data_IF_186226889810
#
_entry.id   IF_186226889810
#
_cell.length_a   1.000
_cell.length_b   1.000
_cell.length_c   1.000
_cell.angle_alpha   90.00
_cell.angle_beta   90.00
_cell.angle_gamma   90.00
#
_symmetry.space_group_name_H-M   'P 1'
#
loop_
_entity.id
_entity.type
_entity.pdbx_description
1 polymer ?
#
# COMPACT_ATOMS: atom_id res chain seq x y z
N UNK A 1 0.11 -15.19 26.68
CA UNK A 1 -1.42 -15.56 26.61
C UNK A 1 -1.38 -16.60 26.22
N UNK A 2 -1.49 -17.84 26.13
CA UNK A 2 -1.83 -19.04 25.79
C UNK A 2 -2.91 -19.16 24.90
N UNK A 3 -3.00 -19.97 23.44
CA UNK A 3 -3.29 -20.11 22.27
C UNK A 3 -4.27 -21.32 22.63
N UNK A 4 -5.87 -21.32 21.74
CA UNK A 4 -6.06 -22.43 21.94
C UNK A 4 -6.74 -22.63 20.72
N UNK A 5 -7.19 -24.00 20.26
CA UNK A 5 -7.97 -24.79 19.29
C UNK A 5 -9.07 -25.25 19.43
N UNK A 6 -10.10 -25.09 18.45
CA UNK A 6 -10.97 -26.07 19.04
C UNK A 6 -11.15 -27.17 18.06
N UNK A 7 -11.46 -28.45 18.65
CA UNK A 7 -11.57 -29.41 18.25
C UNK A 7 -12.69 -30.62 18.31
N UNK A 8 -13.98 -30.86 17.71
CA UNK A 8 -14.80 -31.16 17.75
C UNK A 8 -15.53 -30.49 18.52
N UNK A 9 -15.59 -29.27 18.58
CA UNK A 9 -16.05 -28.24 19.96
C UNK A 9 -15.73 -28.16 20.82
N UNK A 10 -14.51 -29.07 21.13
CA UNK A 10 -14.09 -29.04 22.57
C UNK A 10 -12.33 -27.69 22.46
N UNK A 11 -12.46 -27.07 23.05
CA UNK A 11 -11.25 -25.75 23.47
C UNK A 11 -9.61 -26.41 23.61
N UNK A 12 -9.11 -26.83 23.17
CA UNK A 12 -7.54 -27.53 23.36
C UNK A 12 -6.36 -26.22 23.09
N UNK A 13 -5.43 -26.40 24.67
CA UNK A 13 -4.75 -25.30 24.28
C UNK A 13 -3.16 -26.06 23.32
N UNK A 14 -2.92 -24.91 22.66
CA UNK A 14 -1.40 -25.34 21.52
C UNK A 14 -0.64 -25.84 22.18
N UNK A 15 0.02 -27.02 21.95
CA UNK A 15 1.88 -27.32 22.45
C UNK A 15 2.65 -26.35 22.18
N UNK A 16 3.59 -26.44 23.12
CA UNK A 16 4.83 -24.90 22.73
C UNK A 16 5.72 -24.69 21.37
N UNK A 17 5.19 -26.17 20.53
CA UNK A 17 5.96 -26.44 19.12
C UNK A 17 4.77 -25.28 18.37
N UNK A 18 3.24 -25.74 18.98
CA UNK A 18 2.20 -24.66 18.27
C UNK A 18 2.43 -23.37 17.98
N UNK A 19 2.73 -23.05 19.41
CA UNK A 19 2.85 -21.87 20.02
C UNK A 19 3.89 -20.95 19.32
N UNK A 20 5.08 -21.76 19.22
CA UNK A 20 6.34 -21.20 19.02
C UNK A 20 6.27 -20.91 16.95
N UNK A 21 5.49 -21.76 16.35
CA UNK A 21 5.24 -21.83 15.08
C UNK A 21 4.46 -20.55 14.54
N UNK A 22 3.65 -20.38 15.76
CA UNK A 22 2.60 -19.70 15.26
C UNK A 22 3.05 -17.89 15.67
N UNK A 23 3.39 -17.79 16.60
CA UNK A 23 4.87 -16.71 16.61
C UNK A 23 5.66 -16.53 15.68
N UNK A 24 6.58 -17.32 14.75
CA UNK A 24 6.85 -17.47 14.06
C UNK A 24 6.29 -16.20 12.16
N UNK A 25 5.24 -17.32 12.39
CA UNK A 25 4.01 -16.72 11.39
C UNK A 25 3.56 -15.26 11.98
N UNK A 26 3.17 -15.18 13.07
CA UNK A 26 2.72 -13.55 13.38
C UNK A 26 4.01 -12.30 13.24
N UNK A 27 5.17 -13.10 13.73
CA UNK A 27 6.31 -11.97 13.36
C UNK A 27 6.31 -11.38 11.76
N UNK A 28 6.72 -13.17 11.04
CA UNK A 28 6.65 -12.85 9.44
C UNK A 28 5.69 -12.03 8.77
N UNK A 29 4.58 -11.71 9.36
CA UNK A 29 3.51 -11.11 8.77
C UNK A 29 3.95 -9.52 9.42
N UNK A 30 3.74 -9.37 10.44
CA UNK A 30 3.89 -7.95 11.21
C UNK A 30 5.70 -7.06 10.48
N UNK A 31 6.92 -8.35 10.04
CA UNK A 31 7.98 -7.67 9.61
C UNK A 31 7.81 -7.58 8.02
N UNK A 32 6.54 -7.84 7.62
CA UNK A 32 5.93 -7.85 5.77
C UNK A 32 5.54 -6.20 5.93
N UNK A 33 4.58 -5.70 7.25
CA UNK A 33 3.74 -5.12 6.56
C UNK A 33 3.87 -3.53 6.62
N UNK A 34 5.65 -3.19 6.35
CA UNK A 34 6.49 -1.75 5.55
C UNK A 34 5.60 -2.24 4.23
N UNK A 35 6.05 -3.61 3.74
CA UNK A 35 6.17 -3.56 2.24
C UNK A 35 4.49 -3.63 1.81
N UNK A 36 3.64 -4.16 2.48
CA UNK A 36 2.39 -4.09 2.57
C UNK A 36 1.68 -2.71 2.25
N UNK A 37 2.16 -1.88 3.23
CA UNK A 37 1.74 -0.69 3.17
C UNK A 37 2.08 0.17 1.97
N UNK A 38 3.29 0.00 1.62
CA UNK A 38 4.07 0.39 0.35
C UNK A 38 2.96 0.11 -1.00
N UNK A 39 3.01 -1.41 -1.17
CA UNK A 39 2.50 -1.73 -1.96
C UNK A 39 0.63 -1.33 -2.71
N UNK A 40 0.49 -1.18 -1.26
CA UNK A 40 -1.23 -0.72 -0.95
C UNK A 40 -0.95 0.82 -1.39
N UNK A 41 -0.50 1.66 -0.67
CA UNK A 41 -0.13 2.89 -1.52
C UNK A 41 0.64 3.11 -3.31
N UNK A 42 1.36 2.44 -3.79
CA UNK A 42 1.34 2.04 -5.11
C UNK A 42 0.32 1.72 -5.58
N UNK A 43 -0.50 1.11 -5.57
CA UNK A 43 -1.31 0.82 -6.23
C UNK A 43 -2.51 2.06 -6.32
N UNK A 44 -2.90 2.79 -5.13
CA UNK A 44 -3.56 3.95 -5.26
C UNK A 44 -3.25 5.00 -6.37
N UNK A 45 -1.69 5.17 -5.78
CA UNK A 45 -0.68 5.96 -7.18
C UNK A 45 -0.78 5.49 -8.59
N UNK A 46 -1.21 4.52 -9.03
CA UNK A 46 -1.13 3.93 -10.12
C UNK A 46 -2.35 4.16 -10.65
N UNK A 47 -3.69 4.00 -9.70
CA UNK A 47 -5.07 4.36 -10.07
C UNK A 47 -5.13 5.25 -10.44
N UNK A 48 -3.96 6.25 -9.76
CA UNK A 48 -4.85 8.13 -9.67
C UNK A 48 -4.04 8.76 -11.31
N UNK A 49 -2.85 7.89 -11.74
CA UNK A 49 -1.99 8.21 -12.81
C UNK A 49 -3.24 8.04 -13.73
N UNK A 50 -3.54 6.44 -13.87
CA UNK A 50 -4.13 5.66 -14.98
C UNK A 50 -5.69 6.99 -15.01
N UNK A 51 -5.86 7.18 -14.13
CA UNK A 51 -6.94 8.16 -13.84
C UNK A 51 -7.25 9.68 -15.33
N UNK A 52 -5.87 9.94 -14.61
CA UNK A 52 -5.46 11.41 -15.57
C UNK A 52 -4.74 10.82 -16.81
N UNK A 53 -4.33 9.79 -17.38
CA UNK A 53 -3.91 9.04 -18.51
C UNK A 53 -4.27 9.75 -19.39
N UNK A 54 -6.13 9.98 -19.75
CA UNK A 54 -6.75 9.96 -20.87
C UNK A 54 -6.98 11.12 -20.91
N UNK A 55 -6.56 11.87 -19.26
CA UNK A 55 -6.71 13.60 -19.81
C UNK A 55 -5.82 14.21 -20.63
N UNK A 56 -4.39 13.50 -21.01
CA UNK A 56 -2.93 13.68 -21.06
C UNK A 56 -3.49 13.29 -22.77
N UNK A 57 -3.95 12.20 -22.93
CA UNK A 57 -4.15 11.59 -24.12
C UNK A 57 -5.45 12.50 -24.85
N UNK A 58 -6.01 12.70 -24.46
CA UNK A 58 -7.29 14.03 -24.89
C UNK A 58 -6.62 15.29 -25.40
N UNK A 59 -5.86 15.92 -24.76
CA UNK A 59 -5.37 17.16 -24.32
C UNK A 59 -4.27 17.13 -25.94
N UNK A 60 -3.28 15.69 -25.80
CA UNK A 60 -2.35 15.93 -26.93
C UNK A 60 -2.91 16.04 -28.65
N UNK A 61 -3.89 15.29 -28.27
CA UNK A 61 -5.07 14.50 -29.36
C UNK A 61 -5.91 16.03 -30.05
N UNK A 62 -6.02 17.21 -29.15
CA UNK A 62 -6.48 18.33 -29.58
C UNK A 62 -5.38 19.46 -30.39
N UNK A 63 -4.31 18.56 -29.70
CA UNK A 63 -2.84 19.47 -30.38
C UNK A 63 -2.55 20.28 -28.99
N UNK A 64 -3.19 20.38 -27.89
CA UNK A 64 -2.71 21.45 -26.69
C UNK A 64 -1.63 20.79 -26.23
N UNK A 65 -1.09 21.19 -25.24
CA UNK A 65 0.31 21.01 -24.64
C UNK A 65 -0.34 20.69 -22.92
N UNK A 66 0.49 19.65 -22.37
CA UNK A 66 -0.17 19.32 -21.03
C UNK A 66 0.30 20.61 -19.99
N UNK A 67 -0.69 21.39 -18.87
CA UNK A 67 -0.56 22.04 -18.21
C UNK A 67 0.93 21.82 -17.41
N UNK A 68 1.47 22.77 -17.07
CA UNK A 68 2.61 22.69 -15.67
C UNK A 68 1.72 22.07 -14.19
N UNK A 69 0.80 22.37 -13.91
CA UNK A 69 0.32 21.98 -12.83
C UNK A 69 -0.13 20.32 -12.92
N UNK A 70 -0.53 19.87 -14.14
CA UNK A 70 -1.00 18.39 -14.25
C UNK A 70 0.12 17.56 -14.49
N UNK A 71 1.62 18.39 -14.88
CA UNK A 71 3.22 17.69 -15.02
C UNK A 71 3.25 17.84 -13.94
N UNK A 72 3.37 18.29 -12.60
CA UNK A 72 3.65 18.62 -11.36
C UNK A 72 2.59 17.85 -10.49
N UNK A 73 1.84 18.02 -11.02
CA UNK A 73 0.70 16.47 -10.03
C UNK A 73 1.37 14.97 -10.06
N UNK A 74 1.18 14.77 -11.49
CA UNK A 74 1.59 13.30 -11.96
C UNK A 74 3.23 13.12 -11.54
N UNK A 75 3.73 14.19 -11.50
CA UNK A 75 4.99 14.23 -10.97
C UNK A 75 5.41 13.40 -9.50
N UNK A 76 4.47 14.40 -8.78
CA UNK A 76 4.57 14.44 -7.57
C UNK A 76 3.67 12.50 -7.10
N UNK A 77 2.85 12.40 -7.53
CA UNK A 77 2.15 10.60 -7.63
C UNK A 77 3.88 9.68 -8.06
N UNK A 78 4.36 9.77 -9.11
CA UNK A 78 5.58 9.15 -9.69
C UNK A 78 6.26 9.11 -8.15
N UNK A 79 6.75 10.55 -7.61
CA UNK A 79 7.90 10.35 -6.56
C UNK A 79 7.37 10.26 -4.61
N UNK A 80 6.15 10.18 -4.98
CA UNK A 80 5.44 9.77 -3.52
C UNK A 80 5.94 8.50 -2.87
N UNK A 81 5.84 6.94 -3.64
CA UNK A 81 6.78 6.09 -2.75
C UNK A 81 7.88 6.66 -2.42
N UNK A 82 8.64 7.13 -2.84
CA UNK A 82 10.11 7.19 -2.86
C UNK A 82 10.44 7.65 -0.75
N UNK A 83 11.20 7.00 -0.22
CA UNK A 83 11.13 6.83 1.01
C UNK A 83 9.98 6.37 1.89
N UNK A 84 8.90 5.62 1.53
CA UNK A 84 8.07 4.87 2.07
C UNK A 84 8.28 3.70 2.82
N UNK A 85 9.67 3.56 3.62
CA UNK A 85 10.17 2.64 3.93
C UNK A 85 9.49 1.56 5.51
N UNK A 86 8.03 2.45 6.03
CA UNK A 86 7.70 2.68 7.43
C UNK A 86 5.91 2.26 7.05
N UNK A 87 4.86 1.71 7.88
CA UNK A 87 3.62 1.71 8.01
C UNK A 87 3.34 3.61 7.90
N UNK A 88 3.72 3.76 9.15
CA UNK A 88 3.57 5.19 9.39
C UNK A 88 3.68 6.05 8.20
N UNK A 89 4.85 5.93 7.37
CA UNK A 89 5.25 6.66 6.46
C UNK A 89 4.47 6.73 5.45
N UNK A 90 3.73 5.39 4.93
CA UNK A 90 2.62 5.30 4.09
C UNK A 90 1.34 5.81 4.27
N UNK A 91 1.28 5.79 5.48
CA UNK A 91 -0.35 6.08 6.07
C UNK A 91 -0.58 8.02 5.90
N UNK A 92 0.91 8.29 6.32
CA UNK A 92 1.28 10.21 6.55
C UNK A 92 1.10 10.01 5.42
N UNK A 93 1.57 9.71 4.46
CA UNK A 93 1.61 10.72 2.98
C UNK A 93 0.81 11.34 2.88
N UNK A 94 1.05 12.48 1.68
CA UNK A 94 0.52 13.60 1.51
C UNK A 94 0.19 13.39 0.48
N UNK A 95 -0.99 13.04 -0.25
CA UNK A 95 -1.31 12.59 -1.29
C UNK A 95 -1.80 14.00 -2.36
N UNK A 96 -0.75 14.38 -3.30
CA UNK A 96 -1.21 16.09 -4.48
C UNK A 96 -2.33 16.13 -4.59
N UNK A 97 -2.87 17.16 -4.56
CA UNK A 97 -4.38 17.40 -5.19
C UNK A 97 -4.33 17.78 -6.48
N UNK A 98 -5.53 16.79 -7.16
CA UNK A 98 -6.10 17.24 -8.63
C UNK A 98 -5.94 18.67 -9.44
N UNK A 99 -5.36 19.08 -10.38
CA UNK A 99 -5.79 20.21 -11.32
C UNK A 99 -6.70 20.22 -11.54
#
# INVERSE_FOLDING_TARGET
MARHHLINGIQVSFTAEEETARDAEEQTWADAAPARALANLRAKRDDLLKASDWEIVSELEKGNTISTDMKNYRQALRDLPAGKDTVEKCENATWPTKP
#
